data_IF_769332975826
#
_entry.id   IF_769332975826
#
_cell.length_a   1.000
_cell.length_b   1.000
_cell.length_c   1.000
_cell.angle_alpha   90.00
_cell.angle_beta   90.00
_cell.angle_gamma   90.00
#
_symmetry.space_group_name_H-M   'P 1'
#
loop_
_entity.id
_entity.type
_entity.pdbx_description
1 polymer ?
#
# COMPACT_ATOMS: atom_id res chain seq x y z
N UNK A 1 6.94 21.46 -9.78
CA UNK A 1 6.79 19.93 -10.37
C UNK A 1 7.75 19.46 -9.77
N UNK A 2 7.41 18.13 -9.14
CA UNK A 2 8.25 17.15 -8.03
C UNK A 2 9.35 16.85 -8.83
N UNK A 3 10.14 16.26 -8.43
CA UNK A 3 11.50 15.71 -9.14
C UNK A 3 12.43 16.12 -8.00
N UNK A 4 13.35 14.65 -8.46
CA UNK A 4 14.23 13.99 -7.43
C UNK A 4 15.20 13.13 -8.75
N UNK A 5 17.10 13.09 -7.90
CA UNK A 5 17.85 12.48 -8.78
C UNK A 5 17.19 11.18 -8.92
N UNK A 6 17.44 10.52 -7.87
CA UNK A 6 17.43 9.01 -7.21
C UNK A 6 17.18 8.89 -6.14
N UNK A 7 16.27 7.66 -5.49
CA UNK A 7 16.13 7.60 -4.32
C UNK A 7 16.19 6.17 -3.94
N UNK A 8 16.58 5.57 -3.31
CA UNK A 8 16.38 3.89 -2.99
C UNK A 8 16.42 3.49 -1.22
N UNK A 9 15.74 2.72 -1.29
CA UNK A 9 15.15 2.38 0.04
C UNK A 9 15.66 0.87 0.29
N UNK A 10 16.55 0.79 1.66
CA UNK A 10 17.11 -0.79 1.89
C UNK A 10 15.60 -1.23 2.42
N UNK A 11 16.10 -2.62 2.57
CA UNK A 11 15.40 -3.78 3.52
C UNK A 11 15.24 -3.29 4.76
N UNK A 12 14.08 -3.17 5.33
CA UNK A 12 14.04 -3.37 6.62
C UNK A 12 14.02 -1.25 7.04
N UNK A 13 14.70 -0.81 6.20
CA UNK A 13 14.63 0.57 6.63
C UNK A 13 13.08 1.56 6.83
N UNK A 14 13.35 2.44 8.27
CA UNK A 14 12.47 3.25 8.62
C UNK A 14 12.58 4.24 7.87
N UNK A 15 11.69 5.23 7.02
CA UNK A 15 12.30 6.38 6.05
C UNK A 15 10.61 7.37 7.06
N UNK A 16 11.64 8.56 6.51
CA UNK A 16 10.28 9.39 6.67
C UNK A 16 10.32 10.88 5.78
N UNK A 17 8.98 10.85 5.17
CA UNK A 17 8.89 11.62 3.92
C UNK A 17 8.52 13.39 4.37
N UNK A 18 9.40 14.24 4.62
CA UNK A 18 8.78 15.46 5.62
C UNK A 18 8.70 16.85 4.62
N UNK A 19 7.58 17.50 4.48
CA UNK A 19 7.51 18.83 3.67
C UNK A 19 6.25 20.06 4.11
N UNK A 20 6.57 21.03 3.49
CA UNK A 20 5.44 21.47 3.71
C UNK A 20 3.62 20.55 3.01
N UNK A 21 3.08 21.09 3.24
CA UNK A 21 1.13 20.84 2.40
C UNK A 21 1.48 21.81 1.02
N UNK A 22 1.10 20.81 0.56
CA UNK A 22 1.30 21.24 -1.17
C UNK A 22 2.17 20.64 -1.50
N UNK A 23 3.85 19.90 -1.32
CA UNK A 23 4.84 20.06 -1.78
C UNK A 23 5.28 18.47 -2.32
N UNK A 24 3.94 17.54 -2.87
CA UNK A 24 3.78 16.77 -3.67
C UNK A 24 4.04 15.11 -2.68
N UNK A 25 4.10 15.06 -1.31
CA UNK A 25 4.13 14.07 -0.65
C UNK A 25 3.01 13.09 -1.08
N UNK A 26 2.14 13.42 -1.09
CA UNK A 26 1.10 11.98 -2.08
C UNK A 26 1.26 11.56 -2.81
N UNK A 27 1.50 12.75 -4.00
CA UNK A 27 1.95 12.99 -5.49
C UNK A 27 3.29 11.61 -5.76
N UNK A 28 3.95 11.32 -4.67
CA UNK A 28 5.56 11.21 -4.89
C UNK A 28 4.48 9.73 -4.15
N UNK A 29 4.13 9.37 -3.28
CA UNK A 29 3.63 7.99 -2.88
C UNK A 29 2.35 7.28 -4.05
N UNK A 30 1.64 8.15 -4.45
CA UNK A 30 0.87 7.90 -5.58
C UNK A 30 1.42 7.22 -6.87
N UNK A 31 2.56 8.16 -7.11
CA UNK A 31 3.21 7.77 -8.55
C UNK A 31 4.10 6.12 -7.78
N UNK A 32 4.66 6.08 -6.93
CA UNK A 32 5.45 4.73 -6.64
C UNK A 32 4.46 3.93 -6.72
N UNK A 33 3.40 3.71 -6.15
CA UNK A 33 1.96 2.87 -6.06
C UNK A 33 1.44 2.68 -7.68
N UNK A 34 2.06 3.50 -8.81
CA UNK A 34 1.84 3.72 -10.25
C UNK A 34 -0.22 4.21 -10.32
N UNK A 35 -0.14 5.14 -9.59
CA UNK A 35 -1.71 5.32 -9.36
C UNK A 35 -1.66 6.61 -10.02
N UNK A 36 -1.11 7.26 -10.41
CA UNK A 36 -1.02 8.55 -11.25
C UNK A 36 0.27 8.38 -12.26
N UNK A 37 0.14 9.12 -13.42
CA UNK A 37 1.16 9.55 -14.38
C UNK A 37 2.59 9.99 -13.62
N UNK A 38 3.53 9.60 -14.05
CA UNK A 38 4.93 10.18 -13.80
C UNK A 38 5.94 10.11 -14.55
N UNK A 39 7.17 10.85 -14.49
CA UNK A 39 8.19 10.48 -15.43
C UNK A 39 9.31 9.36 -14.54
N UNK A 40 10.03 8.93 -15.40
CA UNK A 40 11.33 8.03 -14.50
C UNK A 40 10.47 6.71 -14.00
N UNK A 41 11.46 5.96 -13.56
CA UNK A 41 11.03 4.47 -13.44
C UNK A 41 11.39 3.95 -11.85
N UNK A 42 10.43 2.95 -11.46
CA UNK A 42 9.76 2.77 -9.96
C UNK A 42 10.36 0.93 -9.97
N UNK A 43 11.56 1.03 -9.15
CA UNK A 43 11.91 -0.63 -8.89
C UNK A 43 11.39 -0.92 -7.16
N UNK A 44 11.07 -2.53 -7.55
CA UNK A 44 10.98 -3.20 -6.33
C UNK A 44 11.52 -4.50 -6.38
N UNK A 45 12.27 -5.12 -5.80
CA UNK A 45 13.78 -6.14 -5.98
C UNK A 45 13.75 -6.28 -7.13
N UNK A 46 14.66 -5.62 -7.77
CA UNK A 46 15.21 -5.61 -9.27
C UNK A 46 13.97 -5.71 -10.12
N UNK A 47 12.68 -5.79 -9.79
CA UNK A 47 11.56 -5.88 -10.88
C UNK A 47 11.12 -4.26 -11.16
N UNK A 48 10.80 -3.67 -12.33
CA UNK A 48 10.23 -2.63 -12.94
C UNK A 48 8.73 -2.47 -12.79
N UNK A 49 8.35 -1.34 -11.94
CA UNK A 49 6.74 -1.66 -11.97
C UNK A 49 6.25 -0.68 -12.83
N UNK A 50 5.16 -1.49 -13.49
CA UNK A 50 4.49 -0.61 -15.00
C UNK A 50 2.99 -0.15 -14.40
N UNK A 51 2.56 -1.33 -13.46
CA UNK A 51 1.21 -1.25 -13.68
C UNK A 51 0.59 -1.48 -12.15
N UNK A 52 -0.15 -0.70 -11.44
CA UNK A 52 -0.70 -0.85 -9.79
C UNK A 52 -0.99 -2.15 -9.52
N UNK A 53 -1.74 -3.14 -10.40
CA UNK A 53 -1.51 -5.06 -10.38
C UNK A 53 -0.03 -5.03 -9.66
N UNK A 54 1.12 -5.02 -10.08
CA UNK A 54 2.63 -4.97 -9.76
C UNK A 54 2.89 -4.74 -8.24
N UNK A 55 2.68 -3.10 -8.38
CA UNK A 55 2.92 -2.82 -7.05
C UNK A 55 1.65 -2.86 -5.62
N UNK A 56 0.68 -3.34 -6.06
CA UNK A 56 -0.21 -4.15 -4.89
C UNK A 56 -0.17 -5.17 -4.06
N UNK A 57 1.11 -5.92 -5.17
CA UNK A 57 1.59 -7.43 -4.68
C UNK A 57 2.27 -7.18 -3.29
N UNK A 58 3.14 -5.83 -3.24
CA UNK A 58 4.19 -5.61 -2.87
C UNK A 58 4.08 -4.66 -1.71
N UNK A 59 3.19 -3.81 -2.05
CA UNK A 59 2.89 -2.26 -1.13
C UNK A 59 1.62 -2.32 -1.12
N UNK A 60 0.88 -1.44 -0.17
CA UNK A 60 -0.25 -1.06 0.74
C UNK A 60 0.40 0.73 0.65
N UNK A 61 -0.57 1.56 0.59
CA UNK A 61 -0.75 2.88 0.24
C UNK A 61 -2.53 2.87 1.59
N UNK A 62 -1.94 4.03 2.56
CA UNK A 62 -2.52 3.87 3.78
C UNK A 62 -2.76 6.11 3.56
N UNK A 63 -4.61 6.33 3.18
CA UNK A 63 -4.52 7.75 3.22
C UNK A 63 -4.52 8.41 4.28
N UNK A 64 -4.27 9.75 4.63
CA UNK A 64 -4.32 10.35 5.17
C UNK A 64 -5.53 10.46 5.87
N UNK A 65 -6.79 9.72 5.58
CA UNK A 65 -8.06 9.57 5.95
C UNK A 65 -8.55 8.38 6.01
N UNK A 66 -7.69 7.47 6.47
CA UNK A 66 -8.04 6.11 5.95
C UNK A 66 -9.32 4.70 6.47
N UNK A 67 -10.09 5.78 7.04
CA UNK A 67 -11.87 5.75 7.71
C UNK A 67 -12.55 5.30 6.02
N UNK A 68 -11.78 6.35 5.14
CA UNK A 68 -12.68 6.55 3.77
C UNK A 68 -12.00 4.99 3.06
N UNK A 69 -11.18 4.16 3.64
CA UNK A 69 -11.05 2.71 3.05
C UNK A 69 -11.58 1.67 3.39
N UNK A 70 -12.37 2.08 4.74
CA UNK A 70 -13.29 0.78 4.76
C UNK A 70 -14.20 0.86 3.69
N UNK A 71 -14.34 -0.71 3.95
CA UNK A 71 -16.00 -0.75 2.90
C UNK A 71 -16.96 -2.20 3.35
N UNK A 72 -16.71 -2.20 4.67
CA UNK A 72 -17.52 -3.25 5.40
C UNK A 72 -18.01 -2.46 6.60
N UNK A 73 -18.97 -3.10 7.33
CA UNK A 73 -19.44 -2.52 8.81
C UNK A 73 -18.42 -3.08 9.96
N UNK A 74 -17.80 -4.30 9.80
CA UNK A 74 -16.92 -4.71 10.69
C UNK A 74 -15.76 -5.20 10.48
N UNK A 75 -15.15 -5.17 12.16
CA UNK A 75 -13.48 -5.31 11.12
C UNK A 75 -13.69 -6.87 10.74
N UNK A 76 -14.07 -7.95 11.39
CA UNK A 76 -14.24 -9.29 10.57
C UNK A 76 -14.25 -9.28 9.57
N UNK A 77 -15.61 -8.68 9.08
CA UNK A 77 -15.75 -8.67 7.05
C UNK A 77 -14.61 -7.97 6.16
N UNK A 78 -14.06 -6.49 7.18
CA UNK A 78 -12.70 -6.30 6.44
C UNK A 78 -11.47 -7.13 6.46
N UNK A 79 -11.60 -7.61 6.98
CA UNK A 79 -10.17 -8.76 7.32
C UNK A 79 -10.74 -10.28 6.35
N UNK A 80 -12.18 -10.34 6.22
CA UNK A 80 -12.16 -11.56 5.19
C UNK A 80 -12.11 -11.71 4.18
N UNK A 81 -12.71 -10.08 3.51
CA UNK A 81 -12.81 -9.83 2.21
C UNK A 81 -11.44 -10.77 1.68
N UNK A 82 -10.50 -10.20 1.98
CA UNK A 82 -9.08 -10.28 1.92
C UNK A 82 -8.51 -12.09 1.74
N UNK A 83 -9.03 -12.95 2.79
CA UNK A 83 -8.93 -14.27 2.55
C UNK A 83 -9.68 -14.88 1.79
N UNK A 84 -10.85 -14.52 1.63
CA UNK A 84 -12.20 -14.93 1.05
C UNK A 84 -11.82 -14.96 -0.76
N UNK A 85 -10.98 -14.01 -1.04
CA UNK A 85 -10.07 -13.37 -2.11
C UNK A 85 -9.24 -14.49 -2.75
N UNK A 86 -8.60 -15.15 -1.18
CA UNK A 86 -7.43 -16.45 -1.40
C UNK A 86 -8.01 -17.55 -1.81
N UNK A 87 -8.94 -18.31 -0.65
CA UNK A 87 -9.29 -19.02 -0.04
C UNK A 87 -10.18 -18.99 0.74
N UNK A 88 -11.38 -19.66 0.22
CA UNK A 88 -12.58 -19.69 0.75
C UNK A 88 -12.93 -20.28 1.58
N UNK A 89 -12.54 -22.18 1.89
CA UNK A 89 -12.38 -22.82 2.73
C UNK A 89 -11.51 -22.56 4.17
N UNK A 90 -10.23 -21.52 4.18
CA UNK A 90 -9.61 -21.11 4.96
C UNK A 90 -9.80 -19.42 5.39
N UNK A 91 -10.93 -19.11 4.72
CA UNK A 91 -11.03 -17.41 5.19
C UNK A 91 -11.07 -17.03 6.47
N UNK A 92 -12.67 -17.61 6.94
CA UNK A 92 -12.70 -17.70 8.76
C UNK A 92 -11.89 -17.93 9.62
N UNK A 93 -10.78 -19.04 9.38
CA UNK A 93 -10.33 -19.26 10.47
C UNK A 93 -8.81 -18.63 10.42
N UNK A 94 -8.39 -17.99 9.03
CA UNK A 94 -7.06 -16.67 9.10
C UNK A 94 -7.66 -15.42 9.28
N UNK A 95 -9.09 -15.18 9.32
CA UNK A 95 -9.61 -13.92 9.76
C UNK A 95 -9.62 -14.02 11.06
N UNK A 96 -9.79 -14.85 11.52
CA UNK A 96 -9.78 -15.06 13.39
C UNK A 96 -8.48 -15.34 14.24
N UNK A 97 -7.57 -15.99 13.04
CA UNK A 97 -6.09 -15.51 13.83
C UNK A 97 -5.75 -14.12 13.81
N UNK A 98 -5.85 -13.45 12.63
CA UNK A 98 -5.77 -12.05 12.91
C UNK A 98 -6.23 -11.17 13.40
N UNK A 99 -7.62 -11.20 13.86
CA UNK A 99 -8.11 -10.50 14.74
C UNK A 99 -7.25 -11.23 15.99
N UNK A 100 -7.07 -12.03 16.58
CA UNK A 100 -6.27 -12.17 17.65
C UNK A 100 -4.83 -11.41 17.71
N UNK A 101 -4.33 -11.09 16.98
CA UNK A 101 -3.01 -10.21 17.06
C UNK A 101 -3.38 -8.71 17.38
N UNK A 102 -4.80 -8.39 17.28
CA UNK A 102 -5.50 -6.84 17.32
C UNK A 102 -5.43 -6.86 18.92
N UNK A 103 -6.03 -7.92 19.80
CA UNK A 103 -6.13 -8.34 21.27
C UNK A 103 -4.74 -7.18 22.06
#
# INVERSE_FOLDING_TARGET
MLSFSDLEIGLGEWITITGANGSGKTTLLESIMQLIKYQGDVYFENQHLTKIKHAAKHMYLVYQNPELQFITNSVYDEINIHFNHLSKDQSDDETIQLLKLLD
#
